data_IF_679818116900
#
_entry.id   IF_679818116900
#
_cell.length_a   1.000
_cell.length_b   1.000
_cell.length_c   1.000
_cell.angle_alpha   90.00
_cell.angle_beta   90.00
_cell.angle_gamma   90.00
#
_symmetry.space_group_name_H-M   'P 1'
#
loop_
_entity.id
_entity.type
_entity.pdbx_description
1 polymer ?
#
# COMPACT_ATOMS: atom_id res chain seq x y z
N UNK A 1 -11.73 -48.40 8.95
CA UNK A 1 -10.72 -47.34 8.87
C UNK A 1 -11.14 -46.49 10.69
N UNK A 2 -10.63 -46.17 10.89
CA UNK A 2 -11.18 -45.11 12.08
C UNK A 2 -10.68 -43.47 11.92
N UNK A 3 -11.93 -42.95 11.61
CA UNK A 3 -11.86 -41.60 11.32
C UNK A 3 -11.51 -40.68 12.30
N UNK A 4 -10.28 -40.34 12.03
CA UNK A 4 -9.67 -39.15 12.97
C UNK A 4 -10.36 -37.98 13.06
N UNK A 5 -11.14 -36.77 14.03
CA UNK A 5 -11.53 -35.68 13.71
C UNK A 5 -10.04 -35.02 13.53
N UNK A 6 -10.19 -34.63 12.43
CA UNK A 6 -9.25 -33.53 12.09
C UNK A 6 -9.73 -31.79 13.02
N UNK A 7 -9.85 -31.63 14.46
CA UNK A 7 -10.01 -30.63 14.72
C UNK A 7 -8.46 -29.57 14.70
N UNK A 8 -8.59 -28.89 13.58
CA UNK A 8 -7.53 -27.94 12.97
C UNK A 8 -8.10 -26.99 14.19
N UNK A 9 -7.08 -26.70 15.45
CA UNK A 9 -7.60 -25.67 16.23
C UNK A 9 -7.34 -24.51 15.27
N UNK A 10 -8.34 -23.78 14.39
CA UNK A 10 -7.81 -22.19 14.05
C UNK A 10 -7.82 -21.51 14.84
N UNK A 11 -6.52 -21.44 15.67
CA UNK A 11 -5.74 -20.18 16.42
C UNK A 11 -6.17 -18.66 15.30
N UNK A 12 -6.83 -18.06 16.18
CA UNK A 12 -7.40 -16.80 15.74
C UNK A 12 -6.10 -15.77 14.97
N UNK A 13 -6.06 -15.58 13.69
CA UNK A 13 -5.11 -15.22 13.26
C UNK A 13 -5.28 -13.46 13.59
N UNK A 14 -4.26 -13.03 14.96
CA UNK A 14 -4.44 -11.71 14.86
C UNK A 14 -3.55 -10.37 14.15
N UNK A 15 -4.67 -9.66 13.33
CA UNK A 15 -4.18 -8.74 12.84
C UNK A 15 -3.81 -7.72 13.29
N UNK A 16 -2.48 -7.03 14.04
CA UNK A 16 -2.31 -5.81 14.33
C UNK A 16 -2.67 -4.52 13.60
N UNK A 17 -2.38 -3.39 14.02
CA UNK A 17 -2.15 -1.93 13.45
C UNK A 17 -1.27 -1.54 12.48
N UNK A 18 -0.05 -2.43 13.01
CA UNK A 18 1.26 -2.62 12.55
C UNK A 18 0.83 -3.09 11.23
N UNK A 19 0.47 -4.30 11.42
CA UNK A 19 -0.30 -5.57 10.01
C UNK A 19 -0.35 -4.55 8.68
N UNK A 20 -1.65 -3.82 9.36
CA UNK A 20 -2.53 -2.46 8.46
C UNK A 20 -1.94 -1.45 7.77
N UNK A 21 -1.17 -1.22 8.64
CA UNK A 21 -0.25 0.49 8.41
C UNK A 21 0.85 -0.37 6.99
N UNK A 22 1.61 -1.48 7.73
CA UNK A 22 2.62 -2.39 6.67
C UNK A 22 1.46 -2.89 4.94
N UNK A 23 0.88 -2.69 5.05
CA UNK A 23 -0.16 -3.55 4.13
C UNK A 23 -0.98 -2.10 2.98
N UNK A 24 -0.90 -1.46 3.77
CA UNK A 24 -1.26 0.07 3.30
C UNK A 24 -0.24 0.40 2.51
N UNK A 25 0.64 0.45 3.29
CA UNK A 25 2.84 0.99 2.31
C UNK A 25 2.32 0.16 1.27
N UNK A 26 1.96 -1.40 1.15
CA UNK A 26 2.63 -2.02 0.18
C UNK A 26 1.78 -1.37 -0.93
N UNK A 27 0.24 -1.17 -0.39
CA UNK A 27 -0.65 -0.65 -1.70
C UNK A 27 -0.05 0.97 -2.11
N UNK A 28 0.33 1.65 -1.49
CA UNK A 28 0.94 2.74 -1.95
C UNK A 28 2.16 2.54 -3.03
N UNK A 29 2.85 1.95 -2.65
CA UNK A 29 4.20 1.25 -3.55
C UNK A 29 3.40 0.47 -4.76
N UNK A 30 2.22 -0.46 -5.13
CA UNK A 30 1.55 -0.52 -6.17
C UNK A 30 0.85 0.47 -6.93
N UNK A 31 0.47 1.49 -6.12
CA UNK A 31 -0.37 2.55 -6.82
C UNK A 31 0.75 3.46 -7.25
N UNK A 32 2.25 3.30 -7.46
CA UNK A 32 2.91 4.07 -7.50
C UNK A 32 3.40 3.76 -8.91
N UNK A 33 3.88 2.18 -8.76
CA UNK A 33 3.79 1.22 -9.74
C UNK A 33 2.73 1.24 -11.34
N UNK A 34 1.49 1.05 -10.94
CA UNK A 34 0.48 1.45 -11.63
C UNK A 34 0.45 3.08 -12.54
N UNK A 35 0.57 4.12 -11.70
CA UNK A 35 0.66 5.16 -12.17
C UNK A 35 2.02 5.17 -13.45
N UNK A 36 3.02 4.50 -12.67
CA UNK A 36 4.45 4.66 -13.90
C UNK A 36 3.79 4.32 -14.89
N UNK A 37 3.33 2.48 -15.08
CA UNK A 37 3.06 2.04 -16.09
C UNK A 37 1.63 3.09 -17.30
N UNK A 38 1.04 3.57 -16.61
CA UNK A 38 -0.39 4.54 -16.84
C UNK A 38 0.44 5.35 -17.66
N UNK A 39 1.71 5.85 -16.90
CA UNK A 39 2.79 7.29 -17.61
C UNK A 39 3.17 6.75 -19.08
N UNK A 40 3.57 5.75 -19.47
CA UNK A 40 4.38 5.49 -20.19
C UNK A 40 3.20 5.02 -21.69
N UNK A 41 1.99 4.54 -21.24
CA UNK A 41 1.08 4.77 -22.21
C UNK A 41 0.30 5.75 -22.64
N UNK A 42 0.42 6.98 -22.03
CA UNK A 42 0.47 8.70 -22.32
C UNK A 42 1.20 9.19 -23.32
N UNK A 43 2.47 8.16 -23.16
CA UNK A 43 3.53 8.99 -24.24
C UNK A 43 3.91 8.26 -25.82
N UNK A 44 3.08 6.95 -25.21
CA UNK A 44 2.57 5.90 -26.41
C UNK A 44 2.31 7.35 -28.00
N UNK A 45 3.02 7.44 -29.37
CA UNK A 45 2.58 7.81 -30.42
C UNK A 45 1.40 7.21 -31.25
N UNK A 46 0.64 7.43 -30.27
CA UNK A 46 -0.83 7.36 -30.78
C UNK A 46 -0.42 7.86 -32.57
N UNK A 47 -0.74 7.14 -33.58
CA UNK A 47 -0.73 7.89 -34.93
C UNK A 47 -2.18 7.90 -35.30
N UNK A 48 -2.64 8.94 -34.66
CA UNK A 48 -3.67 9.93 -35.08
C UNK A 48 -3.22 10.86 -36.26
N UNK A 49 -4.68 10.87 -37.25
CA UNK A 49 -4.84 11.22 -38.35
C UNK A 49 -4.43 12.95 -38.11
N UNK A 50 -3.35 13.79 -38.39
CA UNK A 50 -3.10 14.82 -38.58
C UNK A 50 -4.46 16.43 -38.11
N UNK A 51 -4.54 16.76 -37.66
CA UNK A 51 -5.75 18.03 -37.12
C UNK A 51 -7.31 17.26 -36.82
N UNK A 52 -7.32 15.99 -36.67
CA UNK A 52 -8.16 15.28 -36.53
C UNK A 52 -8.84 15.65 -34.84
N UNK A 53 -10.18 15.88 -34.51
CA UNK A 53 -10.78 16.15 -33.87
C UNK A 53 -10.58 15.22 -32.44
N UNK A 54 -9.71 13.98 -33.04
CA UNK A 54 -9.52 12.83 -32.01
C UNK A 54 -8.28 13.45 -31.45
N UNK A 55 -7.06 13.54 -32.38
CA UNK A 55 -5.68 14.65 -31.66
C UNK A 55 -6.06 15.35 -30.82
N UNK A 56 -6.99 16.45 -31.43
CA UNK A 56 -7.32 17.53 -30.21
C UNK A 56 -7.86 17.14 -29.03
N UNK A 57 -8.23 16.16 -28.95
CA UNK A 57 -9.34 16.08 -27.55
C UNK A 57 -8.39 15.11 -27.11
N UNK A 58 -7.27 14.08 -27.84
CA UNK A 58 -6.15 13.51 -26.69
C UNK A 58 -5.22 14.61 -26.00
N UNK A 59 -5.16 15.74 -26.44
CA UNK A 59 -4.61 16.77 -26.54
C UNK A 59 -4.65 17.73 -24.79
N UNK A 60 -5.86 17.80 -25.15
CA UNK A 60 -6.81 18.58 -24.01
C UNK A 60 -6.70 17.21 -22.88
N UNK A 61 -7.10 16.29 -23.49
CA UNK A 61 -7.21 14.99 -21.89
C UNK A 61 -5.39 15.04 -21.08
N UNK A 62 -4.65 14.95 -22.34
CA UNK A 62 -3.60 15.36 -21.08
C UNK A 62 -2.74 16.04 -20.77
N UNK A 63 -3.37 17.51 -21.19
CA UNK A 63 -2.88 18.59 -20.58
C UNK A 63 -4.10 18.52 -19.38
N UNK A 64 -5.11 18.13 -19.17
CA UNK A 64 -5.59 17.96 -17.63
C UNK A 64 -4.66 17.10 -16.71
N UNK A 65 -4.13 16.05 -17.32
CA UNK A 65 -3.68 15.21 -16.40
C UNK A 65 -2.74 15.72 -15.57
N UNK A 66 -2.72 15.18 -14.18
CA UNK A 66 -1.42 15.93 -13.39
C UNK A 66 -0.52 15.15 -13.23
N UNK A 67 0.69 15.97 -13.22
CA UNK A 67 2.09 15.38 -13.42
C UNK A 67 2.61 14.10 -12.96
N UNK A 68 2.73 12.75 -13.79
CA UNK A 68 3.01 11.75 -13.56
C UNK A 68 3.91 11.03 -12.00
N UNK A 69 4.73 12.13 -12.19
CA UNK A 69 6.07 12.09 -11.27
C UNK A 69 5.64 12.52 -9.92
N UNK A 70 5.03 13.56 -9.95
CA UNK A 70 4.46 14.07 -8.86
C UNK A 70 3.61 13.16 -7.43
N UNK A 71 3.11 12.53 -8.66
CA UNK A 71 1.76 11.48 -8.26
C UNK A 71 2.66 10.48 -7.77
N UNK A 72 3.92 9.82 -8.32
CA UNK A 72 4.93 8.53 -8.38
C UNK A 72 5.13 8.71 -6.69
N UNK A 73 6.07 10.09 -6.83
CA UNK A 73 6.65 10.45 -5.50
C UNK A 73 5.57 10.75 -4.04
N UNK A 74 4.71 11.70 -4.47
CA UNK A 74 3.76 11.14 -3.36
C UNK A 74 3.22 9.90 -2.72
N UNK A 75 2.87 9.13 -3.32
CA UNK A 75 2.75 7.66 -3.25
C UNK A 75 3.76 6.87 -2.30
N UNK A 76 5.07 6.87 -3.26
CA UNK A 76 6.04 6.50 -2.39
C UNK A 76 6.73 6.89 -1.30
N UNK A 77 5.93 8.44 -1.26
CA UNK A 77 6.76 9.16 0.34
C UNK A 77 5.53 8.88 1.32
N UNK A 78 4.41 8.47 0.84
CA UNK A 78 3.21 7.77 1.73
C UNK A 78 2.94 6.58 2.20
N UNK A 79 3.99 5.41 1.33
CA UNK A 79 4.35 4.47 1.24
C UNK A 79 5.03 4.53 2.95
N UNK A 80 6.75 5.34 2.27
CA UNK A 80 7.53 5.51 3.36
C UNK A 80 7.05 5.74 4.92
N UNK A 81 5.98 6.81 4.91
CA UNK A 81 5.55 6.88 6.32
C UNK A 81 4.60 6.56 7.09
N UNK A 82 3.69 5.39 6.09
CA UNK A 82 2.79 4.45 6.45
C UNK A 82 3.86 3.02 7.58
N UNK A 83 5.06 2.65 7.00
CA UNK A 83 6.10 1.74 7.21
C UNK A 83 6.62 2.19 8.29
N UNK A 84 6.52 3.74 8.39
CA UNK A 84 7.57 4.19 9.54
C UNK A 84 6.60 4.48 10.88
N UNK A 85 5.12 4.46 10.49
CA UNK A 85 3.85 4.37 11.79
C UNK A 85 3.67 3.08 12.16
N UNK A 86 3.81 2.31 11.49
CA UNK A 86 3.85 0.38 11.43
C UNK A 86 4.99 -0.14 12.42
N UNK A 87 6.45 0.28 12.30
CA UNK A 87 7.38 0.45 13.35
C UNK A 87 7.26 0.64 14.36
N UNK A 88 6.63 1.99 14.33
CA UNK A 88 6.72 2.81 16.01
C UNK A 88 5.54 2.08 16.76
N UNK A 89 4.46 2.04 15.84
CA UNK A 89 3.69 0.94 16.56
C UNK A 89 3.93 -0.22 17.43
N UNK A 90 5.10 -1.17 16.12
CA UNK A 90 5.25 -1.91 16.76
C UNK A 90 6.18 -1.85 18.42
N UNK A 91 6.98 -0.68 18.03
CA UNK A 91 8.07 -0.09 19.62
C UNK A 91 7.00 -0.43 20.90
N UNK A 92 5.80 0.62 20.08
CA UNK A 92 4.90 1.01 21.36
C UNK A 92 4.11 -0.33 21.98
N UNK A 93 4.17 -1.13 21.17
CA UNK A 93 3.60 -2.60 21.54
C UNK A 93 4.14 -3.22 22.45
N UNK A 94 5.46 -3.37 21.70
CA UNK A 94 6.38 -4.21 22.76
C UNK A 94 6.79 -4.10 23.89
N UNK A 95 7.17 -2.02 24.10
CA UNK A 95 7.45 -1.63 25.28
C UNK A 95 6.23 -2.12 26.24
N UNK A 96 4.99 -1.87 26.04
CA UNK A 96 4.10 -2.34 26.75
C UNK A 96 3.33 -3.37 27.17
N UNK A 97 4.16 -4.56 26.10
CA UNK A 97 4.05 -5.70 26.91
C UNK A 97 4.81 -6.08 27.81
N UNK A 98 6.45 -5.49 27.63
CA UNK A 98 7.06 -6.14 28.54
C UNK A 98 7.18 -4.72 29.73
N UNK A 99 5.97 -4.02 29.82
CA UNK A 99 5.78 -3.20 31.23
C UNK A 99 4.25 -3.95 31.68
N UNK A 100 3.85 -4.95 31.15
CA UNK A 100 2.60 -5.67 31.92
C UNK A 100 3.40 -7.09 31.85
N UNK A 101 4.63 -7.83 32.21
CA UNK A 101 5.20 -9.06 32.57
C UNK A 101 5.78 -8.18 33.82
N UNK A 102 5.60 -7.24 34.49
CA UNK A 102 6.51 -6.76 35.54
C UNK A 102 5.61 -6.64 36.68
N UNK A 103 4.20 -7.39 36.71
CA UNK A 103 3.83 -7.61 38.04
C UNK A 103 4.71 -8.38 38.59
N UNK A 104 4.53 -8.23 39.74
CA UNK A 104 5.16 -9.33 40.61
C UNK A 104 4.14 -10.24 41.33
N UNK A 105 4.09 -11.24 40.88
CA UNK A 105 3.01 -12.23 41.74
C UNK A 105 3.78 -12.13 43.43
N UNK A 106 3.18 -11.43 43.99
CA UNK A 106 3.70 -10.99 45.45
C UNK A 106 2.32 -12.34 45.95
N UNK A 107 3.15 -13.05 46.28
CA UNK A 107 2.77 -14.20 47.65
C UNK A 107 1.41 -14.58 48.27
#
# INVERSE_FOLDING_TARGET
MREVPRNLETMPVLVTKADVLDHLAKICDQMAVGIEMASMLIDLPLSLPRGSDTEKLVAVWKSKLPAPDLQIEAARSAGKMLSHLASEERIVAARTAAGQTREPTRG
#
